data_IF_364768061932
#
_entry.id   IF_364768061932
#
_cell.length_a   1.000
_cell.length_b   1.000
_cell.length_c   1.000
_cell.angle_alpha   90.00
_cell.angle_beta   90.00
_cell.angle_gamma   90.00
#
_symmetry.space_group_name_H-M   'P 1'
#
loop_
_entity.id
_entity.type
_entity.pdbx_description
1 polymer ?
#
# COMPACT_ATOMS: atom_id res chain seq x y z
N UNK A 1 5.71 5.19 11.29
CA UNK A 1 4.77 4.34 10.94
C UNK A 1 4.28 3.50 9.79
N UNK A 2 3.52 2.94 10.18
CA UNK A 2 3.46 1.28 9.10
C UNK A 2 2.17 2.17 8.55
N UNK A 3 2.34 1.51 7.24
CA UNK A 3 0.54 1.13 6.81
C UNK A 3 0.75 -0.06 5.77
N UNK A 4 -0.51 -0.36 5.64
CA UNK A 4 -0.87 -1.18 4.20
C UNK A 4 -1.26 -0.65 2.87
N UNK A 5 -0.59 -0.64 1.75
CA UNK A 5 -0.85 -0.46 0.52
C UNK A 5 -1.39 -1.65 0.22
N UNK A 6 -2.83 -1.28 -0.48
CA UNK A 6 -3.26 -2.13 -1.81
C UNK A 6 -3.46 -1.13 -3.01
N UNK A 7 -2.95 -2.32 -3.97
CA UNK A 7 -2.95 -1.59 -5.03
C UNK A 7 -3.91 -2.82 -6.39
N UNK A 8 -4.37 -2.07 -7.11
CA UNK A 8 -5.11 -2.28 -8.14
C UNK A 8 -5.08 -2.13 -9.95
N UNK A 9 -4.26 -2.91 -10.54
CA UNK A 9 -4.52 -2.29 -11.89
C UNK A 9 -5.43 -1.78 -12.80
N UNK A 10 -5.12 -0.55 -13.47
CA UNK A 10 -6.11 -0.24 -14.24
C UNK A 10 -6.34 -0.77 -15.49
N UNK A 11 -7.56 -1.48 -16.23
CA UNK A 11 -8.12 -2.00 -17.05
C UNK A 11 -9.02 -0.97 -17.58
N UNK A 12 -8.49 -0.33 -18.84
CA UNK A 12 -8.93 0.89 -19.40
C UNK A 12 -8.69 0.65 -20.94
N UNK A 13 -9.79 0.67 -22.03
CA UNK A 13 -9.98 0.98 -23.44
C UNK A 13 -9.85 -0.39 -24.02
N UNK A 14 -8.92 -0.95 -25.32
CA UNK A 14 -8.99 -2.32 -25.83
C UNK A 14 -7.66 -2.81 -24.95
N UNK A 15 -7.83 -4.40 -25.70
CA UNK A 15 -6.86 -5.32 -25.19
C UNK A 15 -5.52 -4.97 -25.41
N UNK A 16 -5.24 -3.87 -26.52
CA UNK A 16 -3.96 -3.69 -26.90
C UNK A 16 -3.33 -2.25 -25.90
N UNK A 17 -4.53 -1.36 -25.62
CA UNK A 17 -4.09 -0.02 -24.68
C UNK A 17 -3.79 -1.05 -23.65
N UNK A 18 -4.24 -1.96 -22.80
CA UNK A 18 -4.10 -2.35 -21.58
C UNK A 18 -2.02 -3.14 -21.76
N UNK A 19 -2.13 -4.10 -22.99
CA UNK A 19 -1.18 -4.80 -22.95
C UNK A 19 0.23 -3.50 -23.17
N UNK A 20 -0.15 -2.56 -23.91
CA UNK A 20 1.34 -0.96 -23.97
C UNK A 20 1.00 -0.37 -22.39
N UNK A 21 0.18 0.09 -21.72
CA UNK A 21 -0.16 0.08 -20.48
C UNK A 21 0.36 -0.98 -19.59
N UNK A 22 0.07 -2.09 -19.97
CA UNK A 22 1.71 -3.02 -18.94
C UNK A 22 2.98 -2.76 -19.15
N UNK A 23 2.90 -2.97 -20.19
CA UNK A 23 4.53 -2.70 -20.85
C UNK A 23 5.11 -1.49 -20.36
N UNK A 24 4.55 -0.44 -20.18
CA UNK A 24 4.68 1.08 -19.63
C UNK A 24 5.16 0.80 -18.05
N UNK A 25 3.88 0.31 -17.90
CA UNK A 25 4.55 -0.19 -16.17
C UNK A 25 5.64 -0.48 -15.25
N UNK A 26 5.77 -2.12 -16.18
CA UNK A 26 7.37 -2.15 -16.14
C UNK A 26 8.15 -1.65 -16.22
N UNK A 27 8.36 -0.79 -17.57
CA UNK A 27 9.74 0.26 -17.83
C UNK A 27 9.64 1.34 -16.94
N UNK A 28 8.58 2.06 -16.23
CA UNK A 28 8.49 2.91 -15.01
C UNK A 28 8.97 2.35 -13.84
N UNK A 29 8.96 1.18 -13.25
CA UNK A 29 8.56 0.27 -12.12
C UNK A 29 10.79 0.30 -12.62
N UNK A 30 10.98 -0.37 -13.24
CA UNK A 30 12.41 -0.79 -13.54
C UNK A 30 13.03 0.10 -13.22
N UNK A 31 12.97 1.68 -13.63
CA UNK A 31 13.63 2.73 -13.01
C UNK A 31 13.52 3.55 -11.97
N UNK A 32 12.38 3.31 -10.77
CA UNK A 32 11.71 3.75 -9.76
C UNK A 32 12.53 2.81 -8.59
N UNK A 33 13.44 3.77 -7.90
CA UNK A 33 13.74 3.56 -6.66
C UNK A 33 13.18 3.97 -5.94
N UNK A 34 12.64 3.44 -4.20
CA UNK A 34 11.90 4.07 -3.18
C UNK A 34 12.53 5.21 -2.59
N UNK A 35 11.83 5.54 -2.03
CA UNK A 35 12.76 7.01 -1.70
C UNK A 35 13.47 6.84 -0.01
N UNK A 36 14.45 7.45 0.28
CA UNK A 36 15.15 7.53 1.06
C UNK A 36 13.99 7.19 2.66
N UNK A 37 14.83 6.50 3.64
CA UNK A 37 13.39 6.62 4.54
C UNK A 37 11.84 6.08 4.69
N UNK A 38 11.73 4.95 3.57
CA UNK A 38 10.63 4.44 2.77
C UNK A 38 11.14 2.78 2.83
N UNK A 39 10.83 2.08 4.13
CA UNK A 39 11.00 0.75 3.94
C UNK A 39 10.06 0.28 4.09
N UNK A 40 10.16 -1.01 2.50
CA UNK A 40 9.20 -1.81 2.25
C UNK A 40 9.63 -3.37 2.89
N UNK A 41 8.66 -3.41 3.55
CA UNK A 41 9.02 -4.88 4.68
C UNK A 41 8.32 -6.08 4.19
N UNK A 42 7.01 -5.78 3.23
CA UNK A 42 6.93 -7.19 2.40
C UNK A 42 6.31 -5.98 1.12
N UNK A 43 6.55 -6.92 -0.06
CA UNK A 43 5.78 -6.64 -1.51
C UNK A 43 5.54 -7.46 -2.50
N UNK A 44 4.19 -7.63 -2.04
CA UNK A 44 3.73 -8.85 -3.32
C UNK A 44 2.61 -8.78 -4.13
N UNK A 45 2.62 -9.17 -5.21
CA UNK A 45 1.72 -9.51 -6.55
C UNK A 45 0.52 -10.26 -5.71
N UNK A 46 -0.62 -9.94 -6.17
CA UNK A 46 -1.99 -11.23 -5.85
C UNK A 46 -2.21 -12.16 -7.33
N UNK A 47 -2.02 -13.13 -7.53
CA UNK A 47 -1.64 -14.35 -7.85
C UNK A 47 -3.37 -14.41 -9.61
N UNK A 48 -4.45 -13.33 -9.28
CA UNK A 48 -5.00 -13.33 -9.84
C UNK A 48 -4.50 -12.29 -11.36
N UNK A 49 -3.23 -11.64 -10.95
CA UNK A 49 -2.85 -10.64 -11.78
C UNK A 49 -3.33 -9.46 -11.37
N UNK A 50 -4.28 -9.27 -10.85
CA UNK A 50 -5.17 -7.37 -11.16
C UNK A 50 -4.11 -6.50 -10.28
N UNK A 51 -2.73 -6.85 -9.24
CA UNK A 51 -2.35 -6.10 -8.47
C UNK A 51 -1.57 -6.92 -7.29
N UNK A 52 -1.32 -6.01 -5.91
CA UNK A 52 -0.50 -6.46 -4.94
C UNK A 52 -0.97 -5.82 -3.86
N UNK A 53 0.17 -6.01 -2.92
CA UNK A 53 0.27 -5.50 -1.23
C UNK A 53 1.01 -4.78 -1.24
N UNK A 54 2.06 -4.43 -0.56
CA UNK A 54 2.68 -3.43 0.02
C UNK A 54 2.80 -3.10 1.55
N UNK A 55 3.32 -3.78 2.41
CA UNK A 55 3.70 -2.78 3.88
C UNK A 55 4.58 -2.07 3.63
N UNK A 56 4.58 -0.94 4.13
CA UNK A 56 5.44 0.20 4.34
C UNK A 56 5.80 0.99 5.60
N UNK A 57 7.06 0.78 6.11
CA UNK A 57 7.53 1.62 7.17
C UNK A 57 8.14 2.54 7.14
N UNK A 58 7.83 4.01 7.79
CA UNK A 58 8.39 5.39 7.39
C UNK A 58 7.51 6.14 8.11
N UNK A 59 8.98 6.98 8.60
CA UNK A 59 8.24 8.49 9.42
C UNK A 59 7.84 9.45 9.13
N UNK A 60 7.64 9.87 7.14
CA UNK A 60 7.16 10.53 6.42
C UNK A 60 6.15 10.44 5.23
N UNK A 61 5.33 10.67 4.89
CA UNK A 61 4.26 10.27 3.73
C UNK A 61 5.18 10.50 2.68
N UNK A 62 5.71 11.38 2.61
CA UNK A 62 6.60 11.64 0.87
C UNK A 62 7.02 10.47 -0.09
N UNK A 63 7.67 9.54 1.04
CA UNK A 63 8.30 8.25 0.35
C UNK A 63 6.72 7.39 -0.30
N UNK A 64 5.42 7.42 0.19
CA UNK A 64 4.72 6.95 -0.37
C UNK A 64 3.82 7.81 -1.31
N UNK A 65 3.73 9.04 -0.88
CA UNK A 65 3.51 9.85 -2.11
C UNK A 65 4.30 9.95 -3.54
N UNK A 66 5.72 10.03 -3.22
CA UNK A 66 6.31 9.80 -4.50
C UNK A 66 5.80 8.36 -5.18
N UNK A 67 5.65 7.48 -4.77
CA UNK A 67 4.83 5.66 -5.05
C UNK A 67 3.71 5.76 -6.16
N UNK A 68 2.68 6.25 -5.10
CA UNK A 68 1.45 6.87 -5.57
C UNK A 68 1.42 7.61 -6.93
N UNK A 69 2.08 8.78 -6.76
CA UNK A 69 2.27 10.06 -7.94
C UNK A 69 2.60 9.21 -9.21
N UNK A 70 3.94 8.74 -8.73
CA UNK A 70 4.52 8.04 -10.36
C UNK A 70 3.63 6.90 -10.90
N UNK A 71 2.88 6.31 -10.53
CA UNK A 71 2.10 5.00 -10.61
C UNK A 71 0.80 4.88 -10.75
N UNK A 72 0.48 6.45 -10.00
CA UNK A 72 -1.11 6.31 -9.74
C UNK A 72 -2.26 6.52 -11.35
N UNK A 73 -1.21 6.83 -12.88
CA UNK A 73 -2.17 6.42 -13.88
C UNK A 73 -2.39 4.98 -14.12
N UNK A 74 -1.84 4.09 -13.81
CA UNK A 74 -1.74 2.88 -13.63
C UNK A 74 -2.72 2.06 -13.05
N UNK A 75 -2.38 2.66 -12.29
CA UNK A 75 -3.12 1.54 -10.79
C UNK A 75 -4.21 2.94 -9.81
N UNK A 76 -5.35 1.50 -9.59
CA UNK A 76 -5.81 2.22 -8.35
C UNK A 76 -5.31 1.96 -6.69
N UNK A 77 -4.93 2.86 -6.05
CA UNK A 77 -4.22 2.52 -4.70
C UNK A 77 -5.05 3.18 -3.66
N UNK A 78 -5.26 2.18 -2.66
CA UNK A 78 -5.93 1.93 -1.18
C UNK A 78 -4.44 1.78 -0.14
N UNK A 79 -4.45 3.01 0.66
CA UNK A 79 -3.71 2.86 1.81
C UNK A 79 -4.18 3.15 3.30
N UNK A 80 -4.04 2.36 3.94
CA UNK A 80 -4.52 2.23 5.57
C UNK A 80 -3.38 2.24 6.45
N UNK A 81 -3.49 2.78 7.28
CA UNK A 81 -2.73 3.57 8.30
C UNK A 81 -2.88 2.32 9.90
N UNK A 82 -1.39 1.65 9.95
CA UNK A 82 -1.82 0.30 10.51
C UNK A 82 -0.78 0.33 11.83
N UNK A 83 -0.96 -0.38 12.81
CA UNK A 83 0.01 -0.41 13.98
C UNK A 83 -0.26 -2.06 14.01
N UNK A 84 0.90 -2.91 14.91
CA UNK A 84 0.85 -3.63 15.03
C UNK A 84 0.10 -4.56 15.72
N UNK A 85 -0.46 -5.76 15.72
CA UNK A 85 -1.58 -6.13 16.78
C UNK A 85 -1.53 -6.50 17.85
N UNK A 86 -0.21 -6.59 18.37
CA UNK A 86 0.02 -6.56 19.89
C UNK A 86 -0.21 -5.08 20.49
N UNK A 87 0.02 -3.81 20.09
CA UNK A 87 -0.12 -2.84 20.17
C UNK A 87 -2.06 -2.18 19.88
N UNK A 88 -2.59 -3.08 18.87
CA UNK A 88 -3.94 -2.84 18.89
C UNK A 88 -4.82 -3.53 20.26
N UNK A 89 -4.22 -5.00 20.51
CA UNK A 89 -4.41 -5.43 21.69
C UNK A 89 -4.78 -4.56 22.85
N UNK A 90 -3.73 -4.78 23.41
CA UNK A 90 -3.41 -3.65 24.02
C UNK A 90 -4.79 -2.51 24.46
N UNK A 91 -4.59 -1.81 23.88
CA UNK A 91 -5.39 -0.60 23.51
C UNK A 91 -6.99 -1.25 23.54
N UNK A 92 -7.20 -2.47 22.78
CA UNK A 92 -8.20 -3.12 23.08
C UNK A 92 -8.80 -3.81 24.39
N UNK A 93 -7.70 -4.09 25.27
CA UNK A 93 -7.96 -4.75 26.52
C UNK A 93 -8.20 -3.13 27.81
N UNK A 94 -7.35 -1.83 27.26
CA UNK A 94 -7.53 -0.98 28.43
C UNK A 94 -8.91 -0.67 27.68
N UNK A 95 -9.41 -0.30 26.50
CA UNK A 95 -10.93 0.10 26.03
C UNK A 95 -11.89 -1.34 26.62
N UNK A 96 -11.74 -2.36 27.26
CA UNK A 96 -13.14 -2.98 28.06
C UNK A 96 -12.53 -2.93 29.40
N UNK A 97 -11.59 -2.66 29.70
CA UNK A 97 -11.44 -2.38 31.62
C UNK A 97 -11.94 -0.48 31.44
N UNK A 98 -12.22 -0.03 30.87
CA UNK A 98 -12.52 1.41 31.02
C UNK A 98 -14.12 0.85 30.65
N UNK A 99 -14.89 0.56 30.21
CA UNK A 99 -15.69 -0.26 29.91
C UNK A 99 -16.96 -0.74 31.07
N UNK A 100 -15.97 -1.79 31.57
CA UNK A 100 -16.44 -2.16 33.05
C UNK A 100 -16.23 -1.41 34.26
N UNK A 101 -15.34 -0.13 34.44
CA UNK A 101 -15.41 0.55 35.73
C UNK A 101 -16.44 1.34 35.58
N UNK A 102 -17.59 1.42 34.09
CA UNK A 102 -18.77 2.19 34.51
C UNK A 102 -20.00 1.88 34.91
N UNK A 103 -19.92 0.52 35.32
CA UNK A 103 -20.45 -0.40 35.65
C UNK A 103 -20.59 -0.63 37.15
#
# INVERSE_FOLDING_TARGET
MKYVMAWTSRLNGSEQDNEDAARRGVELFSKWEAPAGTNFLQFVGRLDGAGGFAVIETDTIDGILDGVSKFGPLNNFELYPVVDVGDWMAAAQDGVAFRESIR
#
